data_IF_437539433025
#
_entry.id   IF_437539433025
#
_cell.length_a   1.000
_cell.length_b   1.000
_cell.length_c   1.000
_cell.angle_alpha   90.00
_cell.angle_beta   90.00
_cell.angle_gamma   90.00
#
_symmetry.space_group_name_H-M   'P 1'
#
loop_
_entity.id
_entity.type
_entity.pdbx_description
1 polymer ?
#
# COMPACT_ATOMS: atom_id res chain seq x y z
N UNK A 1 3.07 -35.42 7.88
CA UNK A 1 3.85 -34.00 8.23
C UNK A 1 3.06 -32.52 7.81
N UNK A 2 3.03 -31.75 8.57
CA UNK A 2 1.92 -30.43 7.73
C UNK A 2 2.24 -29.92 6.32
N UNK A 3 1.30 -29.79 5.51
CA UNK A 3 1.45 -29.54 4.18
C UNK A 3 1.69 -28.14 4.40
N UNK A 4 3.12 -27.38 4.79
CA UNK A 4 3.76 -26.11 4.69
C UNK A 4 3.50 -25.24 3.39
N UNK A 5 2.47 -24.75 3.74
CA UNK A 5 2.80 -23.92 2.43
C UNK A 5 4.15 -23.38 1.76
N UNK A 6 4.72 -23.48 0.68
CA UNK A 6 5.62 -23.16 -0.12
C UNK A 6 5.34 -22.20 -1.21
N UNK A 7 6.36 -21.56 -0.67
CA UNK A 7 6.69 -20.19 -1.31
C UNK A 7 8.08 -19.94 -1.85
N UNK A 8 8.49 -19.38 -3.02
CA UNK A 8 9.20 -19.83 -3.93
C UNK A 8 10.20 -18.30 -4.27
N UNK A 9 11.12 -18.42 -3.91
CA UNK A 9 12.06 -16.82 -4.30
C UNK A 9 12.72 -17.56 -5.05
N UNK A 10 12.58 -17.09 -6.57
CA UNK A 10 13.87 -17.28 -7.95
C UNK A 10 14.19 -15.84 -7.83
N UNK A 11 16.12 -15.76 -7.31
CA UNK A 11 16.53 -14.46 -7.33
C UNK A 11 17.40 -15.01 -8.65
N UNK A 12 18.10 -13.31 -9.24
CA UNK A 12 19.16 -13.22 -10.01
C UNK A 12 20.20 -13.36 -9.35
N UNK A 13 20.49 -12.46 -7.93
CA UNK A 13 21.89 -12.48 -7.14
C UNK A 13 21.62 -13.49 -5.56
N UNK A 14 22.34 -13.33 -4.83
CA UNK A 14 22.64 -14.21 -3.75
C UNK A 14 22.13 -12.72 -2.50
N UNK A 15 21.36 -12.31 -2.93
CA UNK A 15 20.59 -11.33 -1.77
C UNK A 15 19.54 -12.03 -1.06
N UNK A 16 20.11 -11.62 0.48
CA UNK A 16 18.84 -13.17 1.29
C UNK A 16 17.38 -11.75 1.95
N UNK A 17 17.69 -10.84 1.78
CA UNK A 17 16.74 -9.80 2.03
C UNK A 17 15.13 -10.06 2.13
N UNK A 18 14.78 -10.65 0.73
CA UNK A 18 13.58 -11.40 0.62
C UNK A 18 13.04 -12.75 1.34
N UNK A 19 14.54 -13.67 1.33
CA UNK A 19 14.28 -14.40 2.03
C UNK A 19 13.64 -14.17 3.57
N UNK A 20 14.49 -13.61 4.36
CA UNK A 20 14.21 -12.90 5.66
C UNK A 20 13.42 -12.31 6.39
N UNK A 21 12.75 -11.60 4.92
CA UNK A 21 11.27 -10.95 5.12
C UNK A 21 9.89 -11.77 5.33
N UNK A 22 10.30 -13.15 4.42
CA UNK A 22 8.98 -14.08 4.48
C UNK A 22 9.16 -15.17 5.01
N UNK A 23 10.09 -15.52 5.79
CA UNK A 23 10.09 -17.25 6.18
C UNK A 23 9.56 -16.63 7.69
N UNK A 24 8.68 -17.73 8.11
CA UNK A 24 7.95 -17.63 9.10
C UNK A 24 7.40 -19.04 9.43
N UNK A 25 7.38 -19.61 10.68
CA UNK A 25 6.65 -20.67 11.24
C UNK A 25 5.89 -21.44 10.68
N UNK A 26 4.81 -20.59 9.53
CA UNK A 26 3.64 -21.20 9.28
C UNK A 26 3.96 -21.57 7.14
N UNK A 27 4.99 -21.23 6.83
CA UNK A 27 5.33 -21.43 5.26
C UNK A 27 6.87 -22.02 5.53
N UNK A 28 6.80 -22.72 4.01
CA UNK A 28 8.49 -22.78 4.04
C UNK A 28 8.57 -22.69 2.77
N UNK A 29 10.05 -21.22 3.04
CA UNK A 29 10.28 -20.59 1.93
C UNK A 29 11.71 -20.59 1.40
N UNK A 30 11.75 -21.55 -0.24
CA UNK A 30 12.65 -21.85 -0.48
C UNK A 30 13.60 -20.90 -1.61
N UNK A 31 14.89 -21.07 -2.01
CA UNK A 31 15.22 -19.97 -2.94
C UNK A 31 15.67 -20.87 -4.03
N UNK A 32 15.70 -20.39 -5.41
CA UNK A 32 16.44 -20.93 -6.30
C UNK A 32 16.93 -19.77 -7.36
N UNK A 33 18.03 -20.13 -8.28
CA UNK A 33 18.29 -19.17 -9.28
C UNK A 33 17.29 -18.93 -10.52
N UNK A 34 17.15 -17.87 -10.89
CA UNK A 34 16.55 -18.05 -12.37
C UNK A 34 16.59 -19.07 -13.10
N UNK A 35 17.70 -19.54 -13.84
CA UNK A 35 17.87 -20.63 -14.55
C UNK A 35 17.30 -22.15 -13.75
N UNK A 36 17.03 -22.15 -12.36
CA UNK A 36 16.24 -23.25 -11.75
C UNK A 36 15.27 -23.27 -11.79
N UNK A 37 14.44 -22.37 -11.77
CA UNK A 37 12.90 -22.00 -11.48
C UNK A 37 12.28 -23.18 -12.55
N UNK A 38 12.52 -23.24 -13.54
CA UNK A 38 11.36 -24.22 -14.16
C UNK A 38 11.88 -25.47 -13.74
N UNK A 39 12.60 -26.21 -13.91
CA UNK A 39 13.35 -27.77 -12.46
C UNK A 39 12.43 -27.42 -11.61
N UNK A 40 12.55 -26.54 -10.75
CA UNK A 40 12.25 -26.32 -9.35
C UNK A 40 10.88 -26.62 -9.38
N UNK A 41 9.90 -25.90 -10.16
CA UNK A 41 8.99 -25.97 -10.07
C UNK A 41 8.30 -26.82 -10.93
N UNK A 42 8.46 -27.84 -11.69
CA UNK A 42 8.28 -29.60 -12.23
C UNK A 42 7.98 -30.16 -11.27
N UNK A 43 9.11 -30.05 -10.02
CA UNK A 43 9.58 -31.32 -8.47
C UNK A 43 9.05 -30.90 -7.67
N UNK A 44 8.38 -29.72 -7.17
CA UNK A 44 7.81 -28.94 -6.25
C UNK A 44 6.33 -28.39 -6.40
N UNK A 45 5.50 -28.68 -5.36
CA UNK A 45 4.17 -28.01 -4.89
C UNK A 45 4.70 -26.20 -4.90
N UNK A 46 4.43 -25.25 -5.60
CA UNK A 46 4.80 -23.99 -4.79
C UNK A 46 3.23 -23.39 -4.73
N UNK A 47 3.02 -22.67 -3.89
CA UNK A 47 2.04 -21.90 -3.98
C UNK A 47 1.70 -20.61 -4.08
N UNK A 48 3.15 -19.61 -3.72
CA UNK A 48 3.53 -18.65 -4.04
C UNK A 48 4.89 -18.25 -4.94
N UNK A 49 5.24 -17.40 -5.94
CA UNK A 49 6.42 -17.12 -6.74
C UNK A 49 6.96 -15.93 -6.30
N UNK A 50 7.68 -15.65 -6.02
CA UNK A 50 8.43 -14.36 -5.89
C UNK A 50 9.77 -13.92 -6.58
N UNK A 51 9.25 -13.61 -7.98
CA UNK A 51 10.22 -13.21 -9.29
C UNK A 51 11.01 -12.30 -8.70
N UNK A 52 12.22 -12.33 -8.55
CA UNK A 52 13.14 -11.26 -8.33
C UNK A 52 14.65 -11.58 -9.49
N UNK A 53 14.48 -10.67 -10.63
CA UNK A 53 15.00 -10.47 -12.28
C UNK A 53 15.96 -9.13 -12.21
N UNK A 54 16.28 -8.68 -10.86
CA UNK A 54 17.42 -7.78 -11.16
C UNK A 54 17.30 -6.63 -11.74
N UNK A 55 18.58 -7.11 -12.70
CA UNK A 55 18.43 -5.39 -13.10
C UNK A 55 17.53 -6.24 -14.88
N UNK A 56 17.57 -7.32 -14.63
CA UNK A 56 17.50 -8.04 -16.46
C UNK A 56 16.13 -8.37 -16.21
N UNK A 57 15.18 -7.14 -16.40
CA UNK A 57 13.79 -7.19 -16.52
C UNK A 57 13.25 -8.00 -17.50
N UNK A 58 13.33 -8.28 -18.98
CA UNK A 58 13.14 -8.82 -20.48
C UNK A 58 13.41 -10.31 -19.91
N UNK A 59 14.75 -10.85 -19.06
CA UNK A 59 15.37 -12.02 -18.70
C UNK A 59 13.84 -12.74 -17.83
N UNK A 60 13.44 -11.84 -17.16
CA UNK A 60 12.24 -12.01 -16.05
C UNK A 60 10.93 -12.16 -16.44
N UNK A 61 10.58 -11.12 -17.70
CA UNK A 61 9.32 -11.30 -18.69
C UNK A 61 8.85 -12.43 -19.23
N UNK A 62 10.50 -12.66 -19.50
CA UNK A 62 9.98 -14.03 -20.81
C UNK A 62 9.71 -15.72 -19.63
N UNK A 63 10.49 -15.23 -18.42
CA UNK A 63 10.16 -16.28 -17.48
C UNK A 63 9.07 -16.53 -16.62
N UNK A 64 8.29 -15.28 -16.79
CA UNK A 64 7.13 -15.21 -16.14
C UNK A 64 6.15 -15.42 -17.19
N UNK A 65 6.18 -15.75 -18.59
CA UNK A 65 5.32 -16.09 -19.20
C UNK A 65 5.78 -17.49 -19.35
N UNK A 66 6.24 -18.25 -19.53
CA UNK A 66 6.88 -19.83 -19.42
C UNK A 66 5.73 -20.16 -18.52
N UNK A 67 6.48 -19.66 -16.76
CA UNK A 67 5.59 -19.72 -15.65
C UNK A 67 4.16 -20.14 -15.78
N UNK A 68 3.71 -18.85 -16.35
CA UNK A 68 2.29 -18.86 -16.43
C UNK A 68 1.31 -20.18 -17.66
N UNK A 69 2.29 -20.12 -18.95
CA UNK A 69 1.80 -21.22 -19.46
C UNK A 69 1.63 -22.37 -18.85
N UNK A 70 2.70 -22.84 -18.20
CA UNK A 70 2.48 -24.30 -17.58
C UNK A 70 2.20 -24.36 -16.52
N UNK A 71 2.54 -23.19 -15.48
CA UNK A 71 1.62 -23.51 -14.25
C UNK A 71 0.47 -21.68 -13.85
N UNK A 72 -0.69 -21.92 -14.70
CA UNK A 72 -1.69 -20.51 -14.86
C UNK A 72 -1.98 -20.55 -13.28
N UNK A 73 -1.76 -21.08 -12.25
CA UNK A 73 -2.64 -21.39 -10.85
C UNK A 73 -1.54 -20.89 -10.46
N UNK A 74 -0.56 -20.53 -10.04
CA UNK A 74 0.85 -20.23 -9.49
C UNK A 74 0.43 -18.61 -9.59
N UNK A 75 -0.07 -18.38 -8.65
CA UNK A 75 0.14 -16.07 -8.28
C UNK A 75 1.79 -16.30 -8.25
N UNK A 76 1.92 -15.05 -8.54
CA UNK A 76 3.60 -14.60 -9.10
C UNK A 76 3.91 -13.69 -8.67
N UNK A 77 4.42 -12.72 -8.04
CA UNK A 77 5.20 -11.83 -7.80
C UNK A 77 6.00 -11.15 -8.39
N UNK A 78 5.97 -10.19 -9.12
CA UNK A 78 7.30 -9.83 -9.99
C UNK A 78 8.25 -8.62 -9.12
N UNK A 79 9.48 -8.63 -9.46
CA UNK A 79 10.33 -7.89 -8.49
C UNK A 79 11.65 -7.63 -9.22
N UNK A 80 11.88 -6.27 -9.52
CA UNK A 80 13.00 -5.56 -10.13
C UNK A 80 13.43 -4.24 -9.90
N UNK A 81 14.88 -4.18 -9.76
CA UNK A 81 15.25 -2.72 -9.09
C UNK A 81 15.01 -2.06 -10.68
N UNK A 82 15.48 -2.45 -11.96
CA UNK A 82 14.59 -1.66 -12.70
C UNK A 82 13.11 -1.39 -12.98
N UNK A 83 12.75 -0.06 -13.08
CA UNK A 83 11.09 -0.53 -13.22
C UNK A 83 10.63 0.91 -13.96
N UNK A 84 10.25 0.94 -14.84
CA UNK A 84 9.58 1.55 -16.10
C UNK A 84 8.27 0.91 -16.33
N UNK A 85 7.03 2.37 -16.65
CA UNK A 85 5.87 2.20 -16.42
C UNK A 85 5.36 1.12 -17.57
N UNK A 86 6.37 0.95 -18.80
CA UNK A 86 5.79 -0.24 -19.91
C UNK A 86 6.15 -1.35 -18.94
N UNK A 87 7.32 -1.88 -18.09
CA UNK A 87 7.27 -2.91 -17.57
C UNK A 87 6.71 -3.32 -17.11
N UNK A 88 6.14 -2.39 -15.95
CA UNK A 88 5.18 -2.99 -14.96
C UNK A 88 3.83 -3.59 -16.08
N UNK A 89 3.48 -2.57 -16.97
CA UNK A 89 2.42 -3.22 -17.80
C UNK A 89 3.05 -4.59 -18.08
N UNK A 90 3.62 -4.88 -19.20
CA UNK A 90 4.41 -5.94 -19.37
C UNK A 90 4.19 -6.88 -18.43
N UNK A 91 4.68 -7.34 -16.99
CA UNK A 91 4.60 -7.52 -16.09
C UNK A 91 3.37 -8.52 -15.49
N UNK A 92 2.38 -7.16 -15.50
CA UNK A 92 0.97 -7.69 -15.32
C UNK A 92 0.34 -8.58 -16.78
N UNK A 93 0.46 -8.20 -17.82
CA UNK A 93 0.10 -9.03 -18.99
C UNK A 93 0.43 -10.36 -19.37
N UNK A 94 2.03 -10.40 -18.89
CA UNK A 94 2.47 -12.09 -18.68
C UNK A 94 1.90 -12.77 -17.59
N UNK A 95 0.81 -11.89 -16.43
CA UNK A 95 0.25 -12.66 -15.64
C UNK A 95 0.97 -12.64 -14.52
N UNK A 96 1.70 -11.68 -13.87
CA UNK A 96 1.88 -11.09 -12.63
C UNK A 96 0.73 -10.87 -11.99
N UNK A 97 0.54 -11.37 -10.92
CA UNK A 97 -0.11 -10.78 -9.29
C UNK A 97 0.02 -9.25 -8.64
N UNK A 98 1.31 -9.32 -8.82
CA UNK A 98 1.46 -7.63 -8.50
C UNK A 98 2.80 -7.75 -8.58
N UNK A 99 3.78 -6.30 -8.47
CA UNK A 99 4.62 -6.22 -8.85
C UNK A 99 5.67 -5.01 -8.02
N UNK A 100 6.91 -5.40 -7.55
CA UNK A 100 7.67 -4.72 -6.39
C UNK A 100 8.90 -4.34 -7.03
N UNK A 101 8.87 -2.69 -6.72
CA UNK A 101 10.02 -2.07 -7.25
C UNK A 101 11.29 -2.44 -5.76
N UNK A 102 12.03 -2.37 -6.10
CA UNK A 102 13.59 -2.35 -4.84
C UNK A 102 13.65 -1.20 -4.80
N UNK A 103 14.30 -0.45 -3.59
CA UNK A 103 13.99 -1.30 -2.07
C UNK A 103 12.72 -1.75 -1.91
N UNK A 104 12.75 -3.00 -1.76
CA UNK A 104 11.38 -3.67 -1.62
C UNK A 104 10.87 -3.37 -0.08
N UNK A 105 9.53 -2.63 0.08
CA UNK A 105 8.90 -2.39 1.28
C UNK A 105 8.72 -4.33 1.93
N UNK A 106 9.47 -4.08 2.86
CA UNK A 106 9.49 -5.76 3.80
C UNK A 106 7.81 -5.97 4.15
N UNK A 107 7.46 -5.47 4.94
CA UNK A 107 6.04 -5.22 5.68
C UNK A 107 5.36 -5.07 4.54
N UNK A 108 4.84 -4.54 3.40
CA UNK A 108 3.78 -4.93 1.98
C UNK A 108 4.13 -6.26 1.24
N UNK A 109 5.22 -6.76 1.62
CA UNK A 109 5.88 -7.77 1.02
C UNK A 109 4.99 -8.27 1.64
N UNK A 110 5.38 -9.35 2.94
CA UNK A 110 5.01 -10.12 3.92
C UNK A 110 3.33 -9.98 3.62
N UNK A 111 2.60 -8.87 4.23
CA UNK A 111 1.19 -8.93 4.12
C UNK A 111 0.53 -9.20 2.65
N UNK A 112 1.16 -8.98 1.58
CA UNK A 112 0.71 -8.90 0.22
C UNK A 112 0.41 -11.04 0.13
N UNK A 113 1.86 -11.55 0.57
CA UNK A 113 2.18 -13.12 0.57
C UNK A 113 0.64 -14.05 1.61
N UNK A 114 1.36 -13.26 2.86
CA UNK A 114 0.19 -13.82 3.79
C UNK A 114 -1.51 -13.92 2.94
N UNK A 115 -1.29 -12.51 2.48
CA UNK A 115 -3.15 -12.23 1.98
C UNK A 115 -3.15 -13.01 0.71
N UNK A 116 -1.96 -13.82 -0.59
CA UNK A 116 -2.18 -14.83 -1.09
C UNK A 116 -2.60 -15.80 -0.95
N UNK A 117 -1.76 -16.48 0.31
CA UNK A 117 -2.32 -18.34 1.07
C UNK A 117 -3.03 -18.09 1.29
N UNK A 118 -3.92 -17.16 2.42
CA UNK A 118 -5.31 -16.99 2.71
C UNK A 118 -6.33 -17.01 1.44
N UNK A 119 -6.08 -16.88 0.41
CA UNK A 119 -6.59 -16.51 -0.89
C UNK A 119 -6.64 -18.06 -1.05
N UNK A 120 -5.27 -18.46 -1.46
CA UNK A 120 -5.58 -19.71 -2.21
C UNK A 120 -6.27 -21.15 -1.39
N UNK A 121 -6.26 -20.44 0.29
CA UNK A 121 -7.17 -21.51 1.05
C UNK A 121 -8.81 -21.29 1.24
N UNK A 122 -9.22 -20.47 0.44
CA UNK A 122 -10.60 -20.01 -0.06
C UNK A 122 -10.95 -21.12 -1.51
N UNK A 123 -12.44 -21.46 -1.41
CA UNK A 123 -12.71 -22.31 -2.07
C UNK A 123 -13.07 -21.56 -3.28
N UNK A 124 -13.26 -19.93 -3.53
CA UNK A 124 -13.57 -19.51 -4.50
C UNK A 124 -12.26 -18.32 -5.08
N UNK A 125 -11.15 -19.02 -4.77
CA UNK A 125 -9.74 -18.20 -5.47
C UNK A 125 -9.75 -17.94 -6.53
N UNK A 126 -10.51 -18.56 -8.20
CA UNK A 126 -10.15 -18.22 -9.12
C UNK A 126 -10.42 -16.57 -9.26
N UNK A 127 -11.71 -16.34 -9.21
CA UNK A 127 -12.44 -14.94 -9.00
C UNK A 127 -11.76 -13.67 -8.50
N UNK A 128 -11.17 -13.77 -7.22
CA UNK A 128 -10.86 -12.98 -6.81
C UNK A 128 -9.28 -12.23 -6.89
N UNK A 129 -8.26 -13.45 -7.83
CA UNK A 129 -6.85 -13.31 -8.72
C UNK A 129 -7.44 -12.17 -9.72
N UNK A 130 -8.08 -12.48 -10.59
CA UNK A 130 -8.38 -11.27 -11.49
C UNK A 130 -8.68 -9.93 -10.85
N UNK A 131 -9.38 -9.76 -9.95
CA UNK A 131 -10.16 -8.98 -9.38
C UNK A 131 -9.12 -8.07 -8.63
N UNK A 132 -7.98 -8.64 -8.11
CA UNK A 132 -6.57 -7.80 -7.42
C UNK A 132 -5.75 -7.64 -8.29
N UNK A 133 -5.78 -7.73 -9.50
CA UNK A 133 -5.04 -7.51 -10.60
C UNK A 133 -5.41 -6.53 -11.40
N UNK A 134 -6.43 -6.61 -12.00
CA UNK A 134 -7.25 -5.17 -12.02
C UNK A 134 -7.52 -4.15 -11.35
N UNK A 135 -7.75 -4.33 -9.96
CA UNK A 135 -7.74 -3.35 -8.97
C UNK A 135 -6.32 -2.56 -8.66
N UNK A 136 -5.47 -3.54 -8.63
CA UNK A 136 -3.84 -2.97 -8.71
C UNK A 136 -3.27 -2.09 -9.45
N UNK A 137 -3.57 -2.76 -11.01
CA UNK A 137 -3.38 -1.80 -11.96
C UNK A 137 -4.00 -0.59 -12.33
N UNK A 138 -5.86 -0.48 -12.31
CA UNK A 138 -6.43 0.64 -12.17
C UNK A 138 -5.50 1.46 -10.90
N UNK A 139 -5.11 1.19 -9.30
CA UNK A 139 -4.42 1.79 -8.36
C UNK A 139 -3.15 2.19 -9.12
N UNK A 140 -2.53 1.78 -9.45
CA UNK A 140 -1.44 2.16 -9.98
C UNK A 140 -1.26 3.11 -11.00
N UNK A 141 -1.87 2.69 -12.28
CA UNK A 141 -2.46 3.76 -13.05
C UNK A 141 -3.16 5.29 -12.55
N UNK A 142 -3.76 4.99 -11.90
CA UNK A 142 -4.41 6.62 -11.22
C UNK A 142 -3.35 7.12 -9.63
N UNK A 143 -1.80 6.09 -9.43
CA UNK A 143 -0.95 6.47 -9.09
C UNK A 143 0.16 7.38 -9.74
N UNK A 144 0.24 6.91 -11.12
CA UNK A 144 1.37 7.01 -11.80
C UNK A 144 1.40 8.72 -12.31
N UNK A 145 0.17 9.42 -11.96
CA UNK A 145 -0.15 10.71 -11.64
C UNK A 145 0.37 11.62 -10.54
N UNK A 146 0.64 10.78 -9.42
CA UNK A 146 0.90 11.59 -8.52
C UNK A 146 2.28 11.08 -7.45
N UNK A 147 2.62 9.47 -7.88
CA UNK A 147 4.38 9.04 -7.04
C UNK A 147 3.90 8.62 -6.33
N UNK A 148 2.35 8.74 -5.52
CA UNK A 148 2.87 8.10 -4.22
C UNK A 148 1.50 6.72 -3.93
N UNK A 149 2.66 5.68 -2.92
CA UNK A 149 2.13 4.72 -3.00
C UNK A 149 0.69 4.23 -3.03
N UNK A 150 -0.50 3.46 -3.37
CA UNK A 150 -1.52 3.66 -3.27
C UNK A 150 -2.50 3.70 -1.70
N UNK A 151 -1.50 2.50 -0.95
CA UNK A 151 -1.87 2.90 0.48
C UNK A 151 -2.18 4.68 1.31
N UNK A 152 -0.46 4.92 0.54
CA UNK A 152 -1.36 6.46 1.13
C UNK A 152 -2.40 7.58 0.09
N UNK A 153 -2.57 7.15 -0.56
CA UNK A 153 -3.46 7.61 -1.00
C UNK A 153 -5.16 7.04 -0.54
N UNK A 154 -4.91 6.18 -0.23
CA UNK A 154 -6.48 5.17 0.20
C UNK A 154 -6.30 5.60 1.73
N UNK A 155 -5.18 6.16 2.61
CA UNK A 155 -5.20 6.61 3.77
C UNK A 155 -5.69 8.39 3.93
N UNK A 156 -5.43 8.91 2.61
CA UNK A 156 -5.50 10.16 2.31
C UNK A 156 -7.51 10.68 1.76
N UNK A 157 -7.79 9.84 1.27
CA UNK A 157 -8.72 9.96 0.75
C UNK A 157 -10.13 9.19 1.97
N UNK A 158 -9.53 8.35 2.46
CA UNK A 158 -10.36 8.38 3.84
C UNK A 158 -10.46 9.04 5.14
N UNK A 159 -9.09 9.78 4.94
CA UNK A 159 -9.12 10.86 5.61
C UNK A 159 -10.00 12.20 5.18
N UNK A 160 -10.43 12.15 4.14
CA UNK A 160 -11.00 13.26 3.81
C UNK A 160 -12.65 12.97 3.67
N UNK A 161 -12.69 11.72 3.51
CA UNK A 161 -14.37 11.59 3.65
C UNK A 161 -14.47 11.28 5.26
N UNK A 162 -13.93 11.34 5.81
CA UNK A 162 -14.27 10.80 7.37
C UNK A 162 -13.46 11.85 8.52
N UNK A 163 -12.78 12.86 8.13
CA UNK A 163 -12.51 13.96 8.77
C UNK A 163 -12.83 14.30 10.38
N UNK A 164 -14.25 14.47 10.03
CA UNK A 164 -14.99 14.74 11.98
C UNK A 164 -15.04 13.38 12.70
N UNK A 165 -14.80 12.21 12.14
CA UNK A 165 -14.89 11.07 13.00
C UNK A 165 -13.63 11.28 13.77
N UNK A 166 -13.44 9.94 15.44
CA UNK A 166 -12.18 9.86 16.31
C UNK A 166 -11.21 8.78 15.18
N UNK A 167 -10.50 9.15 14.27
CA UNK A 167 -9.72 8.71 13.33
C UNK A 167 -8.09 8.47 14.59
N UNK A 168 -8.06 6.99 14.45
CA UNK A 168 -6.65 6.53 15.04
C UNK A 168 -5.55 6.41 14.07
N UNK A 169 -4.12 6.06 14.53
CA UNK A 169 -3.21 6.29 13.45
C UNK A 169 -3.15 4.69 13.52
N UNK A 170 -3.76 3.61 13.73
CA UNK A 170 -4.16 2.43 13.71
C UNK A 170 -4.94 2.38 12.55
N UNK A 171 -6.12 2.92 12.57
CA UNK A 171 -7.29 3.13 11.60
C UNK A 171 -6.67 3.10 10.44
N UNK A 172 -5.56 4.25 10.18
CA UNK A 172 -5.26 4.59 8.83
C UNK A 172 -4.59 4.10 8.59
N UNK A 173 -3.29 3.02 9.38
CA UNK A 173 -2.72 2.19 8.98
C UNK A 173 -3.53 0.94 8.64
N UNK A 174 -5.06 0.80 9.03
CA UNK A 174 -5.80 -0.81 8.83
C UNK A 174 -6.12 -0.15 7.43
N UNK A 175 -6.89 1.01 6.91
CA UNK A 175 -6.88 1.57 5.67
C UNK A 175 -5.78 1.17 4.65
N UNK A 176 -4.68 1.79 5.09
CA UNK A 176 -3.05 1.62 3.67
C UNK A 176 -3.11 0.14 3.77
N UNK A 177 -3.84 -1.13 4.31
CA UNK A 177 -3.32 -2.07 4.86
C UNK A 177 -1.60 -2.41 5.01
N UNK A 178 -1.40 -1.53 6.17
CA UNK A 178 -0.10 -1.71 6.85
C UNK A 178 -0.33 -1.53 8.08
N UNK A 179 1.17 -2.09 8.34
CA UNK A 179 1.61 -1.81 9.98
C UNK A 179 1.85 -0.01 10.50
N UNK A 180 1.15 0.27 11.76
CA UNK A 180 0.82 1.43 11.99
C UNK A 180 2.63 1.96 11.90
N UNK A 181 3.77 1.66 12.59
CA UNK A 181 5.11 2.05 12.36
C UNK A 181 5.72 2.08 10.99
N UNK A 182 5.38 1.42 10.33
CA UNK A 182 5.14 1.24 8.94
C UNK A 182 4.81 2.69 7.92
N UNK A 183 3.73 2.32 8.39
CA UNK A 183 2.06 3.61 7.18
C UNK A 183 3.12 5.18 7.99
N UNK A 184 3.53 5.25 9.14
CA UNK A 184 3.66 6.59 9.59
C UNK A 184 4.84 6.74 8.91
N UNK A 185 6.13 6.04 8.45
CA UNK A 185 7.39 6.32 8.15
C UNK A 185 6.46 6.70 6.49
N UNK A 186 6.46 5.63 5.73
CA UNK A 186 6.27 6.02 3.96
C UNK A 186 5.38 7.07 4.22
N UNK A 187 4.29 7.12 4.81
CA UNK A 187 3.58 8.55 4.63
C UNK A 187 3.73 9.57 5.05
N UNK A 188 4.75 9.91 6.45
CA UNK A 188 5.89 11.01 6.66
C UNK A 188 6.99 11.48 5.17
N UNK A 189 7.47 10.16 4.76
CA UNK A 189 8.57 10.48 3.81
C UNK A 189 7.45 11.10 2.46
N UNK A 190 6.20 10.54 1.92
CA UNK A 190 5.78 10.74 0.89
C UNK A 190 5.01 12.23 1.20
N UNK A 191 4.51 12.28 1.99
CA UNK A 191 3.97 13.50 2.26
C UNK A 191 3.99 14.53 2.91
N UNK A 192 5.41 14.87 3.58
CA UNK A 192 5.93 15.82 4.09
C UNK A 192 5.62 16.52 5.69
N UNK A 193 4.72 14.89 6.09
CA UNK A 193 3.61 15.60 7.20
C UNK A 193 3.38 14.38 8.33
N UNK A 194 3.75 13.94 9.30
CA UNK A 194 3.17 12.80 9.60
C UNK A 194 1.24 13.03 9.67
N UNK A 195 1.03 11.32 9.83
CA UNK A 195 -0.66 11.19 9.25
C UNK A 195 -1.61 11.86 9.95
N UNK A 196 -1.12 11.87 11.59
CA UNK A 196 -2.44 13.01 12.21
C UNK A 196 -1.80 14.40 11.99
N UNK A 197 -0.61 14.78 11.45
CA UNK A 197 -0.95 16.75 11.53
C UNK A 197 -1.32 16.86 9.84
N UNK A 198 -1.46 15.75 9.08
CA UNK A 198 -2.54 16.07 7.56
C UNK A 198 -3.93 15.79 8.14
N UNK A 199 -4.22 15.09 8.71
CA UNK A 199 -5.23 15.34 9.40
C UNK A 199 -6.13 16.52 10.07
N UNK A 200 -5.28 17.05 10.87
CA UNK A 200 -5.19 17.80 11.26
C UNK A 200 -5.62 19.33 10.80
N UNK A 201 -4.72 19.09 9.47
CA UNK A 201 -4.62 20.65 8.48
C UNK A 201 -6.13 20.01 7.44
N UNK A 202 -6.39 18.64 6.84
CA UNK A 202 -7.19 18.83 6.86
C UNK A 202 -8.44 19.25 7.19
N UNK A 203 -9.14 18.91 8.48
CA UNK A 203 -10.27 19.59 10.03
C UNK A 203 -9.96 21.35 9.86
N UNK A 204 -9.12 21.46 9.86
CA UNK A 204 -8.52 22.81 9.69
C UNK A 204 -9.19 23.68 8.34
N UNK A 205 -8.65 23.25 7.21
CA UNK A 205 -9.58 24.00 6.11
C UNK A 205 -10.96 23.19 6.02
N UNK A 206 -10.85 22.50 6.48
CA UNK A 206 -12.77 22.39 6.71
C UNK A 206 -13.88 22.96 7.76
N UNK A 207 -12.86 23.52 8.78
CA UNK A 207 -13.43 24.63 9.67
C UNK A 207 -13.51 25.74 8.95
N UNK A 208 -12.16 26.62 8.11
CA UNK A 208 -12.29 27.54 7.63
C UNK A 208 -13.53 27.78 6.44
N UNK A 209 -13.75 26.59 5.75
CA UNK A 209 -14.89 26.74 4.89
C UNK A 209 -16.60 26.81 5.67
N UNK A 210 -16.44 26.02 6.99
CA UNK A 210 -17.35 26.58 7.62
C UNK A 210 -17.44 27.93 8.29
N UNK A 211 -16.29 28.41 8.59
CA UNK A 211 -16.29 29.67 9.23
C UNK A 211 -17.12 30.87 8.38
N UNK A 212 -16.63 30.62 7.19
CA UNK A 212 -17.21 32.31 5.82
C UNK A 212 -19.04 31.88 5.95
N UNK A 213 -19.12 30.57 6.00
CA UNK A 213 -21.06 30.57 6.02
C UNK A 213 -21.88 30.43 6.85
N UNK A 214 -21.24 29.64 7.78
CA UNK A 214 -22.12 29.42 9.45
C UNK A 214 -21.71 30.47 10.67
N UNK A 215 -23.13 30.68 11.04
CA UNK A 215 -23.20 31.16 12.39
C UNK A 215 -22.66 31.02 13.92
N UNK A 216 -22.67 29.26 13.86
CA UNK A 216 -22.24 28.70 14.61
C UNK A 216 -21.54 28.78 15.55
N UNK A 217 -21.72 28.85 16.83
CA UNK A 217 -20.44 29.08 17.78
C UNK A 217 -18.94 28.45 17.12
N UNK A 218 -17.80 29.14 17.96
CA UNK A 218 -16.42 28.03 17.68
C UNK A 218 -16.44 26.91 18.29
N UNK A 219 -16.98 26.56 19.22
CA UNK A 219 -17.08 25.27 19.93
C UNK A 219 -18.04 24.44 19.01
N UNK A 220 -19.04 24.64 18.55
CA UNK A 220 -19.66 24.06 17.59
C UNK A 220 -19.20 23.54 16.31
N UNK A 221 -18.30 24.39 15.66
CA UNK A 221 -17.54 23.93 14.48
C UNK A 221 -16.60 23.39 14.79
N UNK A 222 -15.51 23.63 16.17
CA UNK A 222 -14.95 22.68 16.35
C UNK A 222 -15.29 21.58 16.87
N UNK A 223 -16.46 20.71 17.31
CA UNK A 223 -16.79 19.81 17.55
C UNK A 223 -17.51 18.99 15.54
N UNK A 224 -17.74 19.61 14.98
CA UNK A 224 -18.68 19.61 13.25
C UNK A 224 -17.29 19.00 12.62
N UNK A 225 -15.97 19.37 13.28
CA UNK A 225 -15.06 19.34 12.79
C UNK A 225 -14.29 18.16 13.10
N UNK A 226 -14.39 17.35 14.19
CA UNK A 226 -13.52 16.04 15.00
C UNK A 226 -12.67 16.38 15.79
N UNK A 227 -12.41 18.04 16.80
CA UNK A 227 -11.56 17.96 17.54
C UNK A 227 -12.46 18.06 18.93
N UNK A 228 -11.92 17.07 20.20
CA UNK A 228 -12.54 16.78 21.30
C UNK A 228 -12.15 18.34 21.79
N UNK A 229 -11.41 18.81 21.93
CA UNK A 229 -10.76 19.67 22.53
C UNK A 229 -10.64 20.98 21.83
N UNK A 230 -11.38 22.41 22.29
CA UNK A 230 -11.21 23.65 21.58
C UNK A 230 -10.12 24.50 22.13
N UNK A 231 -9.31 23.93 23.19
CA UNK A 231 -8.25 24.61 23.47
C UNK A 231 -6.94 23.98 22.31
N UNK A 232 -7.09 22.92 21.83
CA UNK A 232 -6.10 22.14 20.99
C UNK A 232 -6.49 22.71 19.41
N UNK A 233 -7.94 22.49 18.95
CA UNK A 233 -8.46 23.42 17.87
C UNK A 233 -8.00 24.60 17.73
N UNK A 234 -8.13 26.01 18.62
CA UNK A 234 -7.78 27.21 18.46
C UNK A 234 -6.17 27.16 18.04
N UNK A 235 -5.41 26.27 18.60
CA UNK A 235 -4.03 26.30 18.79
C UNK A 235 -4.05 25.60 17.25
N UNK A 236 -4.32 25.15 16.81
CA UNK A 236 -3.56 24.15 15.07
C UNK A 236 -4.15 25.34 13.97
N UNK A 237 -5.37 25.88 14.59
CA UNK A 237 -6.35 26.58 13.75
C UNK A 237 -5.30 27.65 13.42
N UNK A 238 -5.17 28.80 14.60
CA UNK A 238 -3.95 29.86 14.68
C UNK A 238 -2.53 29.46 13.94
N UNK A 239 -2.18 27.83 13.98
CA UNK A 239 -0.66 27.63 13.20
C UNK A 239 -1.06 27.29 12.29
N UNK A 240 -1.92 27.16 11.81
CA UNK A 240 -2.23 27.08 9.95
C UNK A 240 -2.87 28.13 9.25
N UNK A 241 -3.90 28.86 9.84
CA UNK A 241 -4.30 29.46 8.82
C UNK A 241 -3.54 31.39 9.59
N UNK A 242 -2.97 31.36 10.19
CA UNK A 242 -2.22 32.65 10.82
C UNK A 242 -2.65 33.51 11.83
N UNK A 243 -4.11 33.12 12.03
CA UNK A 243 -4.97 33.41 13.14
C UNK A 243 -6.21 33.26 13.61
N UNK A 244 -6.65 33.48 14.72
CA UNK A 244 -7.34 32.90 15.77
C UNK A 244 -9.12 32.41 15.01
N UNK A 245 -9.92 31.26 14.89
CA UNK A 245 -11.11 31.26 14.19
C UNK A 245 -12.10 32.05 14.51
N UNK A 246 -12.18 32.90 15.47
CA UNK A 246 -13.03 34.27 15.41
C UNK A 246 -12.74 35.23 14.93
N UNK A 247 -10.89 35.71 14.73
CA UNK A 247 -10.71 36.52 13.83
C UNK A 247 -10.79 36.38 12.51
N UNK A 248 -10.41 34.87 12.19
CA UNK A 248 -10.90 34.40 10.69
C UNK A 248 -12.03 34.72 10.02
N UNK A 249 -13.26 34.58 11.31
CA UNK A 249 -14.39 34.52 11.13
C UNK A 249 -14.65 36.36 10.68
N UNK A 250 -14.36 36.99 11.28
CA UNK A 250 -14.51 38.64 11.39
C UNK A 250 -13.87 39.27 9.76
N UNK A 251 -12.63 38.90 9.47
CA UNK A 251 -12.13 38.62 8.01
C UNK A 251 -12.52 38.30 7.07
N UNK A 252 -13.70 37.36 6.98
CA UNK A 252 -13.91 36.53 5.86
C UNK A 252 -15.96 36.75 5.47
N UNK A 253 -16.42 37.38 6.88
CA UNK A 253 -17.68 37.56 6.72
C UNK A 253 -17.53 39.48 5.92
N UNK A 254 -16.56 40.28 5.57
CA UNK A 254 -16.07 41.79 5.11
C UNK A 254 -16.59 40.79 3.76
#
# INVERSE_FOLDING_TARGET
MADNDNILIVKDSDSEELLLAVTRQSHTVISCRLSEALSFLADHKVKVLLLDCGIDVQKGLTLLEEIKQRWPSVPVVFITGKSTEETIIEAFRAGAIDFLRKPVDIVYLRDLVVGLLKMLNTPRGKRVRQRYALSRISDMLSNATTGMPAGIIKAINYMEEHFSEDISLEKLASEACMSKFHFSRIFTSTVGASPMKCLIRIRVERAMELLKHDRSSISMVSSSVGFNDLSSFIKNFKKIAGTTPSSYRKTSLI
#
